data_IF_955302566040
#
_entry.id   IF_955302566040
#
_cell.length_a   1.000
_cell.length_b   1.000
_cell.length_c   1.000
_cell.angle_alpha   90.00
_cell.angle_beta   90.00
_cell.angle_gamma   90.00
#
_symmetry.space_group_name_H-M   'P 1'
#
loop_
_entity.id
_entity.type
_entity.pdbx_description
1 polymer ?
#
# COMPACT_ATOMS: atom_id res chain seq x y z
N UNK A 1 -1.28 2.56 -9.74
CA UNK A 1 0.04 2.51 -8.82
C UNK A 1 0.77 3.95 -8.82
N UNK A 2 0.86 4.16 -7.59
CA UNK A 2 1.84 5.21 -7.03
C UNK A 2 2.94 5.06 -7.08
N UNK A 3 3.26 5.77 -8.27
CA UNK A 3 5.17 5.90 -9.11
C UNK A 3 5.59 7.37 -8.56
N UNK A 4 6.94 7.03 -7.55
CA UNK A 4 7.56 8.30 -7.64
C UNK A 4 8.38 8.01 -9.16
N UNK A 5 8.60 9.03 -9.99
CA UNK A 5 9.55 8.88 -11.19
C UNK A 5 10.54 9.82 -11.12
N UNK A 6 11.62 9.71 -11.45
CA UNK A 6 13.27 10.33 -11.69
C UNK A 6 12.91 11.66 -12.23
N UNK A 7 13.08 13.02 -12.05
CA UNK A 7 13.35 14.02 -12.79
C UNK A 7 14.45 14.45 -13.58
N UNK A 8 14.27 13.84 -14.84
CA UNK A 8 15.60 13.39 -15.81
C UNK A 8 16.16 15.25 -16.26
N UNK A 9 15.35 16.25 -15.77
CA UNK A 9 15.70 17.37 -16.63
C UNK A 9 16.76 18.18 -15.56
N UNK A 10 17.53 17.60 -14.94
CA UNK A 10 18.40 18.39 -14.22
C UNK A 10 18.19 19.29 -13.14
N UNK A 11 16.82 18.60 -12.43
CA UNK A 11 16.55 18.86 -11.61
C UNK A 11 16.77 17.60 -10.24
N UNK A 12 17.43 17.61 -9.67
CA UNK A 12 17.45 16.24 -8.53
C UNK A 12 15.61 16.71 -7.69
N UNK A 13 15.01 15.38 -8.01
CA UNK A 13 13.74 15.51 -7.51
C UNK A 13 12.76 13.97 -8.33
N UNK A 14 11.74 13.66 -7.28
CA UNK A 14 11.03 12.68 -7.63
C UNK A 14 9.31 13.47 -8.03
N UNK A 15 8.82 13.06 -9.05
CA UNK A 15 7.61 13.57 -9.06
C UNK A 15 6.29 12.18 -9.47
N UNK A 16 5.27 12.72 -8.72
CA UNK A 16 4.33 11.69 -8.35
C UNK A 16 3.60 11.47 -9.54
N UNK A 17 3.53 10.49 -10.29
CA UNK A 17 2.64 10.09 -11.83
C UNK A 17 1.35 9.49 -11.26
N UNK A 18 1.29 9.26 -9.98
CA UNK A 18 -0.16 8.95 -10.18
C UNK A 18 -0.97 9.86 -9.21
N UNK A 19 -2.40 10.13 -9.28
CA UNK A 19 -2.96 10.26 -8.14
C UNK A 19 -4.42 9.94 -7.71
N UNK A 20 -4.66 10.06 -6.17
CA UNK A 20 -5.47 9.36 -5.65
C UNK A 20 -7.22 9.37 -6.54
N UNK A 21 -7.11 10.15 -7.27
CA UNK A 21 -8.42 10.30 -8.25
C UNK A 21 -8.20 9.37 -9.34
N UNK A 22 -7.07 8.92 -9.77
CA UNK A 22 -6.84 7.94 -10.76
C UNK A 22 -7.39 6.77 -10.18
N UNK A 23 -7.07 6.27 -8.80
CA UNK A 23 -7.67 5.11 -8.35
C UNK A 23 -8.94 4.73 -8.03
N UNK A 24 -9.47 5.78 -7.91
CA UNK A 24 -11.03 5.85 -7.39
C UNK A 24 -11.45 5.24 -8.55
N UNK A 25 -11.33 5.66 -9.87
CA UNK A 25 -11.72 5.40 -11.14
C UNK A 25 -11.81 3.26 -11.27
N UNK A 26 -9.99 2.93 -11.15
CA UNK A 26 -10.07 1.81 -11.26
C UNK A 26 -10.73 0.80 -10.32
N UNK A 27 -10.83 1.28 -8.66
CA UNK A 27 -11.18 0.53 -7.73
C UNK A 27 -12.97 0.66 -7.94
N UNK A 28 -13.56 1.42 -8.72
CA UNK A 28 -14.99 1.52 -8.40
C UNK A 28 -15.43 0.27 -10.19
N UNK A 29 -14.21 0.12 -10.64
CA UNK A 29 -14.59 -0.56 -12.06
C UNK A 29 -14.43 -2.13 -11.73
N UNK A 30 -13.03 -1.99 -10.93
CA UNK A 30 -12.54 -3.65 -10.19
C UNK A 30 -13.76 -4.05 -9.69
N UNK A 31 -14.51 -3.56 -8.43
CA UNK A 31 -15.32 -3.88 -7.76
C UNK A 31 -16.74 -4.25 -8.28
N UNK A 32 -17.37 -5.17 -7.84
CA UNK A 32 -18.39 -5.96 -8.73
C UNK A 32 -19.54 -5.10 -8.10
N UNK A 33 -20.67 -4.80 -8.96
CA UNK A 33 -21.97 -4.03 -8.93
C UNK A 33 -22.66 -4.69 -7.80
N UNK A 34 -22.71 -6.01 -7.46
CA UNK A 34 -23.38 -6.02 -6.81
C UNK A 34 -23.44 -6.44 -5.15
N UNK A 35 -21.75 -5.92 -4.77
CA UNK A 35 -21.55 -5.64 -3.47
C UNK A 35 -22.30 -4.75 -2.83
N UNK A 36 -22.19 -4.59 -1.59
CA UNK A 36 -22.67 -3.57 -0.56
C UNK A 36 -22.31 -2.38 -0.47
N UNK A 37 -23.06 -1.56 -0.58
CA UNK A 37 -22.90 -0.08 -1.27
C UNK A 37 -21.82 0.88 0.22
N UNK A 38 -22.31 0.33 1.22
CA UNK A 38 -21.46 1.00 2.23
C UNK A 38 -20.06 0.04 2.26
N UNK A 39 -19.75 -1.55 1.87
CA UNK A 39 -18.41 -1.95 1.51
C UNK A 39 -17.65 -1.03 0.87
N UNK A 40 -18.32 -1.16 -0.69
CA UNK A 40 -17.47 -0.58 -1.22
C UNK A 40 -17.46 1.81 -1.12
N UNK A 41 -17.96 2.03 -0.20
CA UNK A 41 -17.76 3.13 -0.25
C UNK A 41 -16.67 3.34 1.51
N UNK A 42 -16.48 2.56 2.11
CA UNK A 42 -15.48 2.25 3.26
C UNK A 42 -14.13 1.86 2.49
N UNK A 43 -14.02 1.07 1.28
CA UNK A 43 -12.93 0.45 0.28
C UNK A 43 -12.69 1.55 -0.38
N UNK A 44 -13.38 2.41 -1.23
CA UNK A 44 -13.26 3.78 -1.85
C UNK A 44 -12.20 4.91 -0.86
N UNK A 45 -12.99 5.26 0.59
CA UNK A 45 -12.24 6.17 1.24
C UNK A 45 -11.47 5.41 1.92
N UNK A 46 -11.19 4.30 2.19
CA UNK A 46 -9.93 4.10 2.44
C UNK A 46 -8.13 4.19 1.82
N UNK A 47 -8.49 3.49 0.56
CA UNK A 47 -7.40 3.98 -0.66
C UNK A 47 -7.34 5.46 -0.74
N UNK A 48 -8.83 6.32 -0.87
CA UNK A 48 -8.38 7.24 -0.88
C UNK A 48 -7.54 7.66 0.54
N UNK A 49 -8.15 7.57 1.44
CA UNK A 49 -7.28 8.40 3.24
C UNK A 49 -5.51 8.15 2.55
N UNK A 50 -5.07 6.68 2.51
CA UNK A 50 -3.85 6.20 1.91
C UNK A 50 -3.22 6.71 1.05
N UNK A 51 -3.33 6.98 0.09
CA UNK A 51 -2.89 7.43 -1.23
C UNK A 51 -2.93 8.95 -1.08
N UNK A 52 -3.81 9.89 -0.89
CA UNK A 52 -3.61 11.35 -0.23
C UNK A 52 -2.44 10.86 0.83
N UNK A 53 -2.66 10.58 1.70
CA UNK A 53 -1.45 10.91 2.93
C UNK A 53 0.00 10.33 2.37
N UNK A 54 -0.07 9.78 1.21
CA UNK A 54 1.06 8.94 0.64
C UNK A 54 1.25 10.55 -0.38
N UNK A 55 0.64 11.01 -0.99
CA UNK A 55 0.70 11.99 -1.74
C UNK A 55 1.33 13.50 -0.74
N UNK A 56 0.64 13.77 -0.15
CA UNK A 56 1.01 14.83 1.07
C UNK A 56 2.54 14.60 1.53
N UNK A 57 3.08 13.55 1.73
CA UNK A 57 4.59 13.16 2.57
C UNK A 57 5.44 13.56 1.42
N UNK A 58 5.05 12.73 0.12
CA UNK A 58 5.67 12.84 -0.80
C UNK A 58 5.90 14.75 -0.76
N UNK A 59 4.76 15.30 -1.37
CA UNK A 59 4.82 16.39 -1.66
C UNK A 59 5.76 17.33 -0.32
N UNK A 60 6.25 16.83 0.66
CA UNK A 60 6.83 17.30 1.53
C UNK A 60 8.71 16.64 1.63
N UNK A 61 8.40 15.72 0.93
CA UNK A 61 9.86 15.27 0.73
C UNK A 61 10.68 16.15 -0.30
N UNK A 62 9.84 16.66 -1.46
CA UNK A 62 10.74 17.53 -2.74
C UNK A 62 10.94 18.74 -2.67
N UNK A 63 10.56 19.07 -1.45
CA UNK A 63 11.46 20.65 -1.11
C UNK A 63 12.41 20.45 -0.48
N UNK A 64 12.77 19.68 0.44
CA UNK A 64 13.78 19.29 1.39
C UNK A 64 15.27 18.86 0.67
N UNK A 65 15.11 18.45 -0.76
CA UNK A 65 15.95 17.31 -2.03
C UNK A 65 16.39 19.19 -2.73
N UNK A 66 15.95 19.97 -2.46
CA UNK A 66 16.77 20.97 -3.37
C UNK A 66 17.10 21.97 -2.25
N UNK A 67 17.04 21.95 -1.14
CA UNK A 67 18.08 22.13 0.01
C UNK A 67 19.32 21.46 0.49
N UNK A 68 19.85 20.26 -0.20
CA UNK A 68 20.99 20.02 -0.78
C UNK A 68 22.11 20.72 -0.49
N UNK A 69 22.36 22.09 -0.43
CA UNK A 69 23.43 22.63 -0.83
C UNK A 69 23.86 22.84 0.60
N UNK A 70 23.47 21.91 1.64
CA UNK A 70 24.15 22.38 2.90
C UNK A 70 24.72 21.15 3.47
N UNK A 71 24.20 19.99 3.14
CA UNK A 71 24.43 18.44 3.75
C UNK A 71 23.03 17.64 3.96
N UNK A 72 23.54 16.29 4.10
CA UNK A 72 22.17 15.07 3.86
C UNK A 72 20.94 15.83 5.00
N UNK A 73 19.97 15.44 4.02
CA UNK A 73 18.50 15.77 4.07
C UNK A 73 18.00 15.25 5.68
N UNK A 74 18.22 15.85 6.66
CA UNK A 74 17.54 15.14 7.83
C UNK A 74 16.36 14.56 8.15
N UNK A 75 15.41 14.83 7.06
CA UNK A 75 13.96 14.78 6.86
C UNK A 75 13.42 13.91 5.84
N UNK A 76 14.40 13.42 4.89
CA UNK A 76 14.42 12.56 3.53
C UNK A 76 14.04 11.26 4.25
N UNK A 77 14.64 10.66 4.60
CA UNK A 77 15.30 9.21 5.26
C UNK A 77 13.61 8.90 6.52
N UNK A 78 13.45 9.53 7.05
CA UNK A 78 12.52 8.99 8.36
C UNK A 78 11.34 9.33 7.83
N UNK A 79 11.08 10.13 6.24
CA UNK A 79 9.91 10.30 5.84
C UNK A 79 9.63 9.49 4.54
N UNK A 80 10.72 9.18 4.04
CA UNK A 80 10.49 7.94 3.08
C UNK A 80 9.92 6.79 4.08
N UNK A 81 10.82 6.20 4.55
CA UNK A 81 10.50 5.30 5.45
C UNK A 81 9.10 5.00 6.11
N UNK A 82 8.29 5.89 6.39
CA UNK A 82 6.89 6.31 6.71
C UNK A 82 6.18 5.82 6.11
N UNK A 83 6.51 6.42 4.79
CA UNK A 83 5.69 6.42 3.35
C UNK A 83 5.60 4.96 3.48
N UNK A 84 7.27 4.29 2.88
CA UNK A 84 7.03 2.58 2.90
C UNK A 84 6.00 1.89 3.12
N UNK A 85 6.04 2.43 4.92
CA UNK A 85 5.64 1.89 5.56
C UNK A 85 3.95 2.07 5.57
N UNK A 86 3.41 3.19 5.22
CA UNK A 86 1.89 3.35 5.24
C UNK A 86 1.60 3.13 3.79
N UNK A 87 2.64 3.25 3.13
CA UNK A 87 1.75 2.17 1.51
C UNK A 87 1.67 0.65 2.25
N UNK A 88 2.57 -0.02 2.53
CA UNK A 88 2.71 -1.40 3.43
C UNK A 88 1.51 -1.58 4.00
N UNK A 89 0.71 -1.12 5.09
CA UNK A 89 -0.64 -0.55 6.04
C UNK A 89 -1.74 -0.67 5.10
N UNK A 90 -1.47 0.17 4.04
CA UNK A 90 -2.66 0.22 3.53
C UNK A 90 -2.80 -0.45 2.25
N UNK A 91 -1.86 -1.13 1.42
CA UNK A 91 -2.29 -2.26 0.41
C UNK A 91 -2.18 -3.32 0.67
N UNK A 92 -2.43 -4.03 2.13
CA UNK A 92 -2.59 -4.95 2.95
C UNK A 92 -3.52 -4.88 3.49
N UNK A 93 -4.18 -3.47 3.85
CA UNK A 93 -6.18 -3.82 4.26
C UNK A 93 -6.65 -3.35 3.14
N UNK A 94 -6.23 -2.52 1.87
CA UNK A 94 -7.05 -3.00 0.97
C UNK A 94 -7.19 -4.36 0.26
N UNK A 95 -6.39 -4.95 0.09
CA UNK A 95 -6.39 -6.36 -0.86
C UNK A 95 -6.49 -7.54 0.47
N UNK A 96 -6.65 -7.12 1.80
CA UNK A 96 -7.68 -7.83 2.78
C UNK A 96 -9.30 -7.79 2.46
N UNK A 97 -9.01 -6.50 2.50
CA UNK A 97 -10.74 -6.18 1.76
C UNK A 97 -11.43 -6.46 0.55
N UNK A 98 -10.18 -6.46 -0.51
CA UNK A 98 -10.82 -7.23 -1.80
C UNK A 98 -11.03 -8.42 -1.78
N UNK A 99 -9.92 -9.46 -1.13
CA UNK A 99 -9.84 -10.57 -0.89
C UNK A 99 -10.73 -11.37 -0.28
N UNK A 100 -11.34 -10.97 1.07
CA UNK A 100 -12.56 -11.10 2.13
C UNK A 100 -13.82 -11.31 1.25
N UNK A 101 -13.86 -10.28 0.49
CA UNK A 101 -15.50 -10.05 -0.19
C UNK A 101 -15.51 -10.95 -1.67
N UNK A 102 -14.48 -11.53 -2.22
CA UNK A 102 -14.20 -11.95 -3.38
C UNK A 102 -14.53 -13.36 -2.70
N UNK A 103 -14.26 -13.81 -1.61
CA UNK A 103 -14.00 -15.18 -0.82
C UNK A 103 -15.47 -15.71 -0.60
N UNK A 104 -15.87 -14.20 0.24
CA UNK A 104 -17.63 -14.03 0.46
C UNK A 104 -18.90 -14.48 -0.66
N UNK A 105 -18.14 -13.73 -2.06
CA UNK A 105 -18.91 -13.77 -2.91
C UNK A 105 -19.04 -14.97 -3.83
N UNK A 106 -17.86 -15.74 -3.58
CA UNK A 106 -17.52 -17.09 -3.97
C UNK A 106 -18.33 -18.53 -3.07
N UNK A 107 -18.18 -17.73 -1.69
CA UNK A 107 -18.87 -18.90 -0.98
C UNK A 107 -20.30 -19.03 -0.33
N UNK A 108 -21.20 -18.06 -0.90
CA UNK A 108 -22.43 -18.03 -1.60
C UNK A 108 -23.30 -17.91 0.26
N UNK A 109 -22.75 -17.43 1.20
CA UNK A 109 -22.90 -16.53 2.00
C UNK A 109 -22.23 -16.22 3.70
N UNK A 110 -22.86 -15.19 4.16
CA UNK A 110 -22.64 -14.84 5.72
C UNK A 110 -21.17 -13.81 6.00
N UNK A 111 -21.81 -12.72 5.99
CA UNK A 111 -20.61 -11.71 6.27
C UNK A 111 -19.88 -11.68 7.48
N UNK A 112 -20.54 -12.23 8.98
CA UNK A 112 -20.69 -12.60 9.82
C UNK A 112 -19.09 -13.57 10.41
N UNK A 113 -18.74 -14.42 9.26
CA UNK A 113 -17.54 -15.39 9.64
C UNK A 113 -16.49 -14.67 8.84
N UNK A 114 -15.52 -14.31 10.13
CA UNK A 114 -14.09 -13.74 9.66
C UNK A 114 -13.32 -14.18 9.15
N UNK A 115 -13.40 -14.30 7.75
CA UNK A 115 -12.35 -15.07 6.65
C UNK A 115 -10.84 -14.39 6.89
N UNK A 116 -9.77 -15.77 6.80
CA UNK A 116 -8.64 -15.72 7.33
C UNK A 116 -7.67 -15.17 6.36
N UNK A 117 -6.76 -14.90 6.64
CA UNK A 117 -5.53 -14.44 5.55
C UNK A 117 -5.57 -15.54 4.43
N UNK A 118 -4.74 -17.09 4.46
CA UNK A 118 -5.08 -17.75 3.41
C UNK A 118 -6.13 -17.73 2.45
N UNK A 119 -7.25 -17.50 3.38
CA UNK A 119 -8.95 -17.61 2.69
C UNK A 119 -8.67 -16.28 1.36
N UNK A 120 -8.86 -15.08 1.86
CA UNK A 120 -9.28 -14.08 1.25
C UNK A 120 -7.41 -13.47 0.38
N UNK A 121 -6.66 -14.42 0.91
CA UNK A 121 -5.21 -14.05 0.10
C UNK A 121 -5.66 -14.83 -1.40
N UNK A 122 -6.38 -16.16 -1.01
CA UNK A 122 -6.15 -17.42 -2.52
C UNK A 122 -7.78 -16.76 -3.40
N UNK A 123 -8.59 -15.83 -2.89
CA UNK A 123 -9.85 -15.53 -3.36
C UNK A 123 -9.20 -14.13 -4.02
N UNK A 124 -7.98 -13.32 -3.81
CA UNK A 124 -7.71 -12.38 -4.76
C UNK A 124 -6.82 -12.72 -5.54
N UNK A 125 -5.94 -13.78 -5.33
CA UNK A 125 -5.31 -14.24 -6.54
C UNK A 125 -5.86 -14.65 -7.64
N UNK A 126 -6.84 -15.67 -7.27
CA UNK A 126 -7.34 -16.42 -8.14
C UNK A 126 -8.29 -15.02 -8.97
N UNK A 127 -8.48 -14.18 -8.41
CA UNK A 127 -9.35 -13.39 -9.31
C UNK A 127 -8.25 -12.13 -10.28
N UNK A 128 -6.91 -11.49 -9.65
CA UNK A 128 -6.25 -10.52 -10.37
C UNK A 128 -5.16 -11.57 -10.73
N UNK A 129 -4.34 -12.27 -10.23
CA UNK A 129 -3.53 -13.21 -10.55
C UNK A 129 -3.76 -14.46 -11.05
N UNK A 130 -4.77 -14.78 -11.60
CA UNK A 130 -4.75 -16.81 -11.97
C UNK A 130 -3.79 -17.57 -12.53
N UNK A 131 -2.71 -16.80 -13.20
CA UNK A 131 -1.69 -17.57 -13.86
C UNK A 131 -0.35 -17.40 -13.38
N UNK A 132 -0.32 -16.67 -11.76
CA UNK A 132 0.39 -15.96 -11.04
C UNK A 132 2.11 -15.33 -11.80
N UNK A 133 1.30 -15.28 -13.29
CA UNK A 133 1.92 -14.46 -13.74
C UNK A 133 3.07 -12.95 -13.11
N UNK A 134 2.06 -12.31 -12.21
CA UNK A 134 2.37 -10.95 -11.70
C UNK A 134 2.92 -11.20 -10.36
N UNK A 135 2.63 -11.92 -9.83
CA UNK A 135 4.36 -12.21 -8.24
C UNK A 135 2.59 -11.28 -7.33
N UNK A 136 1.42 -11.40 -7.68
CA UNK A 136 0.58 -10.92 -6.56
C UNK A 136 0.76 -11.10 -5.02
N UNK A 137 0.51 -12.79 -5.29
CA UNK A 137 0.73 -13.78 -3.67
C UNK A 137 1.91 -13.41 -3.14
N UNK A 138 3.28 -13.17 -3.89
CA UNK A 138 4.43 -12.68 -2.97
C UNK A 138 4.42 -11.13 -2.54
N UNK A 139 3.72 -10.64 -3.40
CA UNK A 139 4.18 -9.13 -3.75
C UNK A 139 2.71 -8.91 -1.88
N UNK A 140 2.08 -9.50 -1.94
CA UNK A 140 1.04 -9.50 -0.91
C UNK A 140 1.89 -9.75 0.85
N UNK A 141 2.48 -11.49 -0.11
CA UNK A 141 3.26 -11.39 1.05
C UNK A 141 4.46 -10.16 1.85
N UNK A 142 5.25 -10.22 1.01
CA UNK A 142 5.88 -8.98 1.47
C UNK A 142 5.42 -7.55 2.11
N UNK A 143 4.19 -7.09 1.69
CA UNK A 143 3.36 -6.52 2.72
C UNK A 143 3.06 -6.50 3.73
N UNK A 144 2.83 -7.64 4.05
CA UNK A 144 2.57 -8.42 5.26
C UNK A 144 3.63 -8.52 6.32
N UNK A 145 4.79 -8.86 5.63
CA UNK A 145 5.46 -8.39 6.76
C UNK A 145 6.03 -7.40 7.10
N UNK A 146 6.40 -6.42 6.48
CA UNK A 146 6.49 -5.43 6.72
C UNK A 146 5.54 -4.39 7.69
N UNK A 147 4.18 -4.63 6.90
CA UNK A 147 3.03 -4.46 7.99
C UNK A 147 3.03 -5.52 9.90
N UNK A 148 3.33 -6.69 9.42
CA UNK A 148 3.20 -7.25 10.99
C UNK A 148 4.85 -6.67 11.67
N UNK A 149 6.00 -5.99 11.22
CA UNK A 149 6.77 -5.55 12.12
C UNK A 149 6.86 -4.50 12.77
N UNK A 150 4.92 -3.46 12.45
CA UNK A 150 4.52 -2.51 13.17
C UNK A 150 3.90 -3.46 14.29
N UNK A 151 3.15 -4.37 14.07
CA UNK A 151 2.03 -4.71 15.12
C UNK A 151 3.18 -5.66 15.69
N UNK A 152 4.38 -5.85 15.76
CA UNK A 152 5.42 -6.27 16.63
C UNK A 152 5.61 -5.28 18.35
N UNK A 153 4.48 -5.23 19.22
CA UNK A 153 4.52 -3.94 19.99
C UNK A 153 4.83 -5.09 20.80
N UNK A 154 5.80 -6.17 20.75
CA UNK A 154 6.28 -6.74 21.61
C UNK A 154 7.86 -5.99 21.82
N UNK A 155 7.76 -5.25 23.09
CA UNK A 155 8.67 -4.19 23.17
C UNK A 155 10.50 -4.69 23.62
N UNK A 156 10.33 -5.50 23.53
CA UNK A 156 11.58 -6.30 22.84
C UNK A 156 12.30 -7.00 21.84
N UNK A 157 11.69 -6.96 20.94
CA UNK A 157 12.13 -7.18 19.21
C UNK A 157 12.38 -5.47 18.33
N UNK A 158 11.77 -4.65 18.89
CA UNK A 158 12.72 -3.55 18.12
C UNK A 158 13.69 -3.04 18.11
N UNK A 159 14.79 -3.64 19.06
CA UNK A 159 16.10 -3.60 18.73
C UNK A 159 16.84 -4.30 17.46
N UNK A 160 15.99 -5.58 17.10
CA UNK A 160 16.40 -6.11 16.08
C UNK A 160 16.15 -5.93 14.95
N UNK A 161 14.78 -5.06 14.43
CA UNK A 161 14.38 -4.65 13.14
C UNK A 161 15.35 -3.75 12.79
N UNK A 162 16.16 -4.42 11.44
CA UNK A 162 16.65 -3.68 10.73
C UNK A 162 16.11 -2.26 10.16
N UNK A 163 15.57 -1.08 10.37
CA UNK A 163 14.67 -0.27 9.58
C UNK A 163 15.49 0.47 8.44
N UNK A 164 16.86 0.47 8.07
CA UNK A 164 17.17 0.18 7.21
C UNK A 164 17.09 -0.62 5.79
N UNK A 165 17.06 -1.28 6.10
CA UNK A 165 16.72 -2.27 4.65
C UNK A 165 15.84 -2.43 3.73
N UNK A 166 14.54 -1.51 4.52
CA UNK A 166 13.20 -0.94 3.75
C UNK A 166 14.29 0.32 2.62
N UNK A 167 15.52 0.04 2.54
CA UNK A 167 15.93 1.48 1.68
C UNK A 167 16.21 1.23 0.17
N UNK A 168 16.51 2.18 -0.60
CA UNK A 168 16.83 2.16 -1.87
C UNK A 168 17.71 0.84 -2.12
N UNK A 169 17.49 0.30 -3.52
CA UNK A 169 18.26 -0.86 -3.92
C UNK A 169 19.45 0.01 -4.28
N UNK A 170 20.91 -0.35 -4.38
CA UNK A 170 22.17 0.70 -4.49
C UNK A 170 22.36 0.17 -6.14
#
# INVERSE_FOLDING_TARGET
MFYLDEMHDGVNGWHCLSTSSDWEGWLKATIPHDWDREVKRRLVSNLKHTLVGLEMKAGLIQPQQNSRKTGRSLLFEPYFQVMTFEFCVGTFSVCEGLGSAFHLANAGGDAERRVGVDQWKAALVAHFDPTHEHGLEQNVTQVKVIRDKMHQDRLGAREDIDWHDFGYGS
#
